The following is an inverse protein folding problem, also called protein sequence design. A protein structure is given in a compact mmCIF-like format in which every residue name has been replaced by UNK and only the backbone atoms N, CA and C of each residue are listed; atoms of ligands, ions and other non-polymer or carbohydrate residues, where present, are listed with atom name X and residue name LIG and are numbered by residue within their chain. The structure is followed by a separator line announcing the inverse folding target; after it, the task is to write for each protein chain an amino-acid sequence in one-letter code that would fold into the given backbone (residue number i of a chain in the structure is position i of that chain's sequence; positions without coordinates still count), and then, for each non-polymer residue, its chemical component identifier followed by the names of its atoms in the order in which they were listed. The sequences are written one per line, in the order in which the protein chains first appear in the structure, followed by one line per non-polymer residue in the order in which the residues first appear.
data_IF_416049274037
#
_entry.id   IF_416049274037
#
_cell.length_a   1.000
_cell.length_b   1.000
_cell.length_c   1.000
_cell.angle_alpha   90.00
_cell.angle_beta   90.00
_cell.angle_gamma   90.00
#
_symmetry.space_group_name_H-M   'P 1'
#
loop_
_entity.id
_entity.type
_entity.pdbx_description
1 polymer ?
#
# COMPACT_ATOMS: atom_id res chain seq x y z
N UNK A 1 79.71 17.13 -4.24
CA UNK A 1 78.45 16.82 -5.32
C UNK A 1 77.62 15.75 -4.78
N UNK A 2 77.09 15.79 -3.44
CA UNK A 2 75.90 14.84 -3.52
C UNK A 2 74.74 14.93 -4.19
N UNK A 3 74.48 13.71 -4.83
CA UNK A 3 73.02 13.63 -5.50
C UNK A 3 72.32 13.13 -4.19
N UNK A 4 70.89 13.97 -4.18
CA UNK A 4 69.80 13.51 -3.38
C UNK A 4 69.25 12.70 -4.37
N UNK A 5 68.78 11.44 -4.04
CA UNK A 5 67.68 10.52 -4.44
C UNK A 5 65.99 10.92 -4.12
N UNK A 6 65.47 11.43 -4.51
CA UNK A 6 63.96 11.82 -4.18
C UNK A 6 63.28 10.41 -4.38
N UNK A 7 63.07 9.94 -3.18
CA UNK A 7 62.13 8.58 -3.42
C UNK A 7 60.41 9.02 -3.62
N UNK A 8 59.90 8.74 -4.91
CA UNK A 8 58.44 9.29 -4.96
C UNK A 8 57.76 8.08 -4.39
N UNK A 9 57.24 8.07 -3.22
CA UNK A 9 56.65 6.98 -2.96
C UNK A 9 55.15 7.55 -3.37
N UNK A 10 54.85 6.34 -4.36
CA UNK A 10 53.52 5.86 -4.70
C UNK A 10 52.59 6.20 -3.63
N UNK A 11 51.58 6.92 -3.92
CA UNK A 11 50.33 6.46 -2.98
C UNK A 11 49.32 5.92 -3.12
N UNK A 12 48.79 4.79 -2.68
CA UNK A 12 48.21 3.54 -3.46
C UNK A 12 46.87 4.11 -3.57
N UNK A 13 46.50 4.12 -4.87
CA UNK A 13 45.77 4.41 -5.49
C UNK A 13 44.09 3.47 -4.76
N UNK A 14 43.07 4.26 -3.71
CA UNK A 14 42.66 3.10 -2.83
C UNK A 14 41.54 2.75 -4.28
N UNK A 15 41.23 1.20 -3.88
CA UNK A 15 40.73 0.74 -4.97
C UNK A 15 39.28 0.89 -5.01
N UNK A 16 38.60 1.07 -5.89
CA UNK A 16 36.88 1.89 -5.87
C UNK A 16 36.82 0.80 -5.61
N UNK A 17 35.53 0.91 -4.08
CA UNK A 17 34.84 -0.34 -3.83
C UNK A 17 33.85 -0.76 -5.12
N UNK A 18 33.52 -2.02 -5.09
CA UNK A 18 33.12 -3.17 -5.96
C UNK A 18 31.38 -2.54 -5.92
N UNK A 19 30.82 -2.06 -6.95
CA UNK A 19 29.26 -2.03 -6.48
C UNK A 19 28.84 -3.45 -5.87
N UNK A 20 28.04 -3.05 -5.06
CA UNK A 20 27.38 -3.87 -4.07
C UNK A 20 26.68 -4.87 -4.63
N UNK A 21 26.34 -6.38 -4.46
CA UNK A 21 25.67 -7.06 -5.75
C UNK A 21 24.23 -6.79 -4.95
N UNK A 22 23.08 -7.49 -6.05
CA UNK A 22 21.94 -7.22 -5.89
C UNK A 22 21.24 -7.73 -4.65
N UNK A 23 20.47 -6.88 -4.19
CA UNK A 23 19.84 -7.83 -2.43
C UNK A 23 19.13 -8.68 -2.60
N UNK A 24 19.37 -10.00 -1.88
CA UNK A 24 18.75 -11.32 -2.03
C UNK A 24 17.52 -11.64 -1.79
N UNK A 25 16.67 -12.09 -2.43
CA UNK A 25 15.32 -11.99 -2.56
C UNK A 25 14.62 -10.72 -2.80
N UNK A 26 15.25 -9.41 -3.73
CA UNK A 26 14.24 -8.57 -3.64
C UNK A 26 14.63 -8.55 -5.55
N UNK A 27 13.59 -8.05 -5.66
CA UNK A 27 12.97 -8.06 -7.57
C UNK A 27 12.68 -6.66 -8.12
N UNK A 28 12.78 -5.86 -9.03
CA UNK A 28 12.21 -4.67 -9.78
C UNK A 28 10.67 -5.01 -9.53
N UNK A 29 9.95 -4.17 -9.79
CA UNK A 29 9.04 -3.58 -9.48
C UNK A 29 8.09 -4.11 -11.19
N UNK A 30 7.42 -5.07 -11.23
CA UNK A 30 6.68 -5.58 -12.56
C UNK A 30 6.23 -4.66 -13.37
N UNK A 31 5.82 -3.10 -12.90
CA UNK A 31 5.51 -2.01 -13.54
C UNK A 31 6.89 -1.21 -14.02
N UNK A 32 7.84 -1.20 -13.10
CA UNK A 32 8.54 -0.45 -13.94
C UNK A 32 10.58 -1.36 -13.37
N UNK A 33 11.35 -1.58 -14.50
CA UNK A 33 12.23 -1.48 -14.15
C UNK A 33 13.32 -0.68 -13.33
N UNK A 34 14.55 -1.16 -13.02
CA UNK A 34 15.95 -0.09 -13.15
C UNK A 34 16.37 0.13 -13.88
N UNK A 35 16.84 1.48 -14.10
CA UNK A 35 17.96 1.97 -14.98
C UNK A 35 19.06 0.89 -15.29
N UNK A 36 19.38 0.48 -16.05
CA UNK A 36 20.22 -0.52 -17.04
C UNK A 36 21.62 -0.05 -16.19
N UNK A 37 21.89 -1.52 -15.45
CA UNK A 37 23.24 -1.66 -15.02
C UNK A 37 23.20 -1.44 -13.25
N UNK A 38 22.18 -0.75 -13.06
CA UNK A 38 21.69 -0.27 -11.16
C UNK A 38 21.80 -1.35 -10.45
N UNK A 39 22.11 -1.67 -9.49
CA UNK A 39 22.01 -2.43 -8.48
C UNK A 39 20.82 -2.34 -7.42
N UNK A 40 20.52 -3.36 -6.89
CA UNK A 40 18.91 -2.94 -6.01
C UNK A 40 19.97 -3.55 -4.82
N UNK A 41 19.84 -2.24 -4.15
CA UNK A 41 20.50 -2.21 -2.91
C UNK A 41 19.77 -2.77 -1.76
N UNK A 42 18.21 -1.75 -1.67
CA UNK A 42 17.54 -2.29 -0.77
C UNK A 42 16.08 -2.11 -1.30
N UNK A 43 15.07 -3.52 -0.77
CA UNK A 43 13.10 -3.04 -1.28
C UNK A 43 12.55 -3.17 -0.08
N UNK A 44 11.52 -3.23 -0.29
CA UNK A 44 10.31 -3.18 0.54
C UNK A 44 8.83 -2.99 0.24
N UNK A 45 8.26 -3.78 0.69
CA UNK A 45 6.75 -3.38 0.02
C UNK A 45 5.71 -3.92 1.23
N UNK A 46 4.49 -3.07 1.28
CA UNK A 46 3.47 -3.40 1.86
C UNK A 46 1.94 -3.30 1.53
N UNK A 47 1.42 -4.34 1.98
CA UNK A 47 -0.13 -5.22 1.38
C UNK A 47 -0.79 -3.19 1.26
N UNK A 48 -0.88 -3.08 2.52
CA UNK A 48 -1.55 -1.36 1.73
C UNK A 48 -0.85 -0.30 3.40
N UNK A 49 -1.07 0.68 2.60
CA UNK A 49 0.15 1.94 3.56
C UNK A 49 0.17 3.12 3.08
N UNK A 50 -0.37 4.20 3.72
CA UNK A 50 -0.48 5.76 3.69
C UNK A 50 0.81 6.07 2.66
N UNK A 51 0.97 6.69 1.69
CA UNK A 51 2.35 6.99 1.63
C UNK A 51 2.10 8.87 1.55
N UNK A 52 3.16 9.20 0.16
CA UNK A 52 3.07 10.65 0.16
C UNK A 52 3.30 10.35 -1.31
N UNK A 53 3.21 11.55 -1.75
CA UNK A 53 2.89 11.84 -3.91
C UNK A 53 3.38 13.18 -3.48
N UNK A 54 4.26 14.29 -4.44
CA UNK A 54 4.38 15.52 -4.62
C UNK A 54 3.48 15.70 -5.81
N UNK A 55 2.74 16.65 -5.66
CA UNK A 55 2.05 17.49 -7.12
C UNK A 55 1.78 19.01 -7.15
N UNK A 56 1.34 19.76 -7.72
CA UNK A 56 1.43 21.02 -8.36
C UNK A 56 0.00 21.55 -7.37
N UNK A 57 -0.01 22.77 -6.71
CA UNK A 57 -1.08 23.08 -6.36
C UNK A 57 -0.68 24.79 -6.26
N UNK A 58 -1.46 25.60 -6.87
CA UNK A 58 -1.07 27.23 -6.94
C UNK A 58 0.73 27.61 -7.55
N UNK A 59 0.96 26.38 -8.56
CA UNK A 59 2.39 27.22 -9.00
C UNK A 59 3.51 26.50 -7.57
N UNK A 60 3.06 25.70 -6.56
CA UNK A 60 4.11 24.85 -5.66
C UNK A 60 4.04 23.75 -5.67
N UNK A 61 5.15 22.65 -5.06
CA UNK A 61 4.96 21.48 -4.90
C UNK A 61 4.21 21.62 -3.52
N UNK A 62 3.27 20.43 -3.28
CA UNK A 62 2.76 19.84 -2.37
C UNK A 62 3.16 18.48 -2.10
N UNK A 63 2.15 18.11 -0.92
CA UNK A 63 2.62 16.30 -0.59
C UNK A 63 1.19 16.32 -0.44
N UNK A 64 0.61 15.49 -1.13
CA UNK A 64 -1.11 14.68 -1.34
C UNK A 64 -0.63 13.15 -0.08
N UNK A 65 -1.29 12.77 0.64
CA UNK A 65 -1.56 11.75 0.78
C UNK A 65 -2.24 10.55 -0.06
N UNK A 66 -1.70 8.98 -0.38
CA UNK A 66 -2.52 8.74 -1.20
C UNK A 66 -2.35 7.16 -0.31
N UNK A 67 -3.19 5.82 -0.26
CA UNK A 67 -3.30 4.68 0.12
C UNK A 67 -3.31 4.04 -1.26
N UNK A 68 -2.33 2.75 -0.91
CA UNK A 68 -2.33 1.36 -1.40
C UNK A 68 -1.38 0.56 -1.28
N UNK A 69 -1.35 -0.49 -1.86
CA UNK A 69 0.08 -1.36 -1.83
C UNK A 69 1.23 -0.25 -1.77
N UNK A 70 2.27 -0.27 -1.22
CA UNK A 70 3.21 0.40 -1.33
C UNK A 70 4.59 -0.58 -1.71
N UNK A 71 5.81 -0.28 -2.37
CA UNK A 71 6.19 -0.81 -2.91
C UNK A 71 7.63 0.23 -3.05
N UNK A 72 8.81 -0.21 -2.68
CA UNK A 72 9.72 1.29 -2.30
C UNK A 72 11.26 -0.06 -2.71
N UNK A 73 12.21 1.10 -3.65
CA UNK A 73 12.99 0.36 -4.36
C UNK A 73 14.43 1.30 -3.91
N UNK A 74 15.42 1.13 -3.52
CA UNK A 74 16.76 1.63 -3.40
C UNK A 74 17.84 1.11 -4.63
N UNK A 75 18.13 1.83 -5.36
CA UNK A 75 19.27 1.30 -6.48
C UNK A 75 20.32 2.15 -6.66
N UNK A 76 21.41 1.31 -6.39
CA UNK A 76 22.68 2.04 -7.23
C UNK A 76 23.06 2.10 -8.43
N UNK A 77 23.20 3.34 -8.65
CA UNK A 77 23.33 3.36 -10.34
C UNK A 77 25.31 2.99 -10.59
N UNK A 78 25.15 2.78 -11.91
CA UNK A 78 26.45 2.66 -12.36
C UNK A 78 27.49 3.86 -12.43
N UNK A 79 29.11 3.73 -12.32
CA UNK A 79 29.37 4.66 -12.10
C UNK A 79 29.32 5.78 -13.13
N UNK A 80 29.68 5.39 -14.65
CA UNK A 80 29.47 5.71 -15.83
C UNK A 80 28.45 6.39 -16.17
N UNK A 81 27.06 6.62 -15.33
CA UNK A 81 25.96 7.01 -15.88
C UNK A 81 26.16 8.54 -14.97
N UNK A 82 25.09 9.81 -15.75
CA UNK A 82 24.63 10.80 -14.71
C UNK A 82 23.25 10.73 -13.63
N UNK A 83 22.84 11.62 -12.77
CA UNK A 83 21.71 11.84 -12.44
C UNK A 83 20.59 12.08 -13.37
N UNK A 84 21.01 12.84 -14.40
CA UNK A 84 20.15 13.48 -15.22
C UNK A 84 19.73 12.28 -16.16
N UNK A 85 20.74 11.29 -16.75
CA UNK A 85 20.25 10.67 -17.79
C UNK A 85 19.71 9.76 -16.95
N UNK A 86 19.82 9.35 -15.91
CA UNK A 86 18.56 8.42 -15.08
C UNK A 86 17.73 9.10 -14.72
N UNK A 87 17.25 9.80 -14.75
CA UNK A 87 16.50 10.50 -14.49
C UNK A 87 15.40 10.66 -15.68
N UNK A 88 16.02 10.94 -17.01
CA UNK A 88 15.22 11.36 -18.22
C UNK A 88 14.72 9.90 -18.95
N UNK A 89 15.57 9.00 -18.75
CA UNK A 89 14.87 7.59 -18.92
C UNK A 89 14.04 6.96 -18.24
N UNK A 90 13.70 7.04 -16.66
CA UNK A 90 12.66 7.17 -16.27
C UNK A 90 11.37 7.57 -16.60
N UNK A 91 11.40 9.14 -16.51
CA UNK A 91 10.82 10.15 -16.90
C UNK A 91 10.15 9.65 -17.97
N UNK A 92 11.17 9.16 -19.15
CA UNK A 92 10.55 8.79 -20.33
C UNK A 92 9.76 7.88 -20.51
N UNK A 93 10.01 6.29 -20.09
CA UNK A 93 9.62 5.10 -19.67
C UNK A 93 7.90 5.26 -18.94
N UNK A 94 8.25 6.49 -17.82
CA UNK A 94 6.74 6.51 -17.66
C UNK A 94 5.91 7.02 -18.25
N UNK A 95 6.16 8.29 -19.27
CA UNK A 95 4.91 9.14 -19.94
C UNK A 95 4.80 8.15 -20.89
N UNK A 96 5.77 7.26 -21.42
CA UNK A 96 5.22 6.23 -22.66
C UNK A 96 4.29 5.43 -22.08
N UNK A 97 4.43 4.91 -20.95
CA UNK A 97 3.68 4.28 -20.16
C UNK A 97 2.17 4.47 -20.04
N UNK A 98 2.24 5.95 -20.08
CA UNK A 98 0.49 6.21 -19.78
C UNK A 98 0.37 7.33 -18.54
N UNK A 99 2.15 7.45 -18.01
CA UNK A 99 1.88 8.29 -16.39
C UNK A 99 1.26 9.58 -17.03
N UNK A 100 0.15 10.33 -16.19
CA UNK A 100 0.34 11.54 -16.40
C UNK A 100 1.44 12.58 -15.14
N UNK A 101 2.23 13.44 -15.65
CA UNK A 101 3.05 13.82 -14.80
C UNK A 101 2.64 14.78 -13.27
N UNK A 102 2.93 14.42 -12.31
CA UNK A 102 2.10 15.25 -11.09
C UNK A 102 3.01 16.53 -10.82
N UNK A 103 4.21 16.45 -10.46
CA UNK A 103 5.49 17.03 -10.46
C UNK A 103 6.82 16.45 -10.86
N UNK A 104 7.51 17.65 -11.82
CA UNK A 104 9.03 17.18 -12.35
C UNK A 104 9.82 18.50 -11.97
N UNK A 105 10.92 17.94 -11.50
CA UNK A 105 12.34 19.36 -11.37
C UNK A 105 13.70 18.62 -11.43
N UNK A 106 14.40 19.54 -12.05
CA UNK A 106 15.77 19.01 -12.67
C UNK A 106 17.14 19.68 -11.43
N UNK A 107 17.54 19.76 -11.09
CA UNK A 107 18.58 20.23 -10.12
C UNK A 107 18.50 21.94 -9.44
N UNK A 108 18.53 22.89 -9.63
CA UNK A 108 18.48 23.96 -9.71
C UNK A 108 17.00 24.71 -9.77
N UNK A 109 15.79 23.75 -10.08
CA UNK A 109 14.47 23.65 -10.19
C UNK A 109 14.01 23.29 -8.86
N UNK A 110 14.64 21.89 -8.66
CA UNK A 110 14.38 21.48 -7.31
C UNK A 110 14.94 21.79 -6.01
N UNK A 111 15.74 22.97 -6.34
CA UNK A 111 16.59 23.16 -5.22
C UNK A 111 15.74 24.83 -5.02
N UNK A 112 15.46 25.15 -5.88
CA UNK A 112 14.63 26.93 -5.70
C UNK A 112 13.00 26.20 -4.51
N UNK A 113 12.67 25.14 -5.62
CA UNK A 113 11.18 24.98 -4.91
C UNK A 113 11.36 23.90 -3.76
N UNK A 114 12.40 24.01 -3.29
CA UNK A 114 12.73 22.78 -1.67
C UNK A 114 12.31 21.53 -1.86
N UNK A 115 12.55 21.55 -2.74
CA UNK A 115 11.98 19.52 -3.01
C UNK A 115 12.43 18.69 -2.72
N UNK A 116 13.65 18.57 -2.21
CA UNK A 116 14.00 17.61 -1.63
C UNK A 116 14.21 17.62 -0.56
N UNK A 117 13.82 18.98 0.36
CA UNK A 117 13.28 18.87 1.88
C UNK A 117 12.12 18.30 1.91
N UNK A 118 11.00 18.26 1.35
CA UNK A 118 9.71 18.39 1.22
C UNK A 118 9.54 16.57 0.84
N UNK A 119 10.89 15.78 0.27
CA UNK A 119 10.62 14.54 -0.15
C UNK A 119 11.93 13.81 0.99
N UNK A 120 12.61 14.79 2.19
CA UNK A 120 13.28 13.58 2.72
C UNK A 120 12.94 12.79 3.71
N UNK A 121 12.02 13.09 4.24
CA UNK A 121 12.07 11.76 4.75
C UNK A 121 10.86 10.67 3.85
N UNK A 122 10.67 10.60 2.64
CA UNK A 122 10.43 9.67 2.19
C UNK A 122 11.36 7.97 2.23
N UNK A 123 12.12 7.89 1.87
CA UNK A 123 13.47 6.78 1.93
C UNK A 123 13.58 6.29 3.22
N UNK A 124 13.32 7.66 4.68
CA UNK A 124 13.31 7.47 6.46
C UNK A 124 11.93 6.87 6.65
N UNK A 125 11.02 7.22 6.11
CA UNK A 125 9.53 6.56 6.54
C UNK A 125 9.29 5.10 5.60
N UNK A 126 9.96 5.00 4.77
CA UNK A 126 9.75 3.80 3.92
C UNK A 126 9.89 2.22 4.93
N UNK A 127 8.83 1.37 4.38
CA UNK A 127 9.06 0.01 5.17
C UNK A 127 10.13 -0.48 3.87
N UNK A 128 11.00 -0.85 4.87
CA UNK A 128 12.32 -1.87 3.98
C UNK A 128 12.54 -3.26 4.70
N UNK A 129 13.33 -4.00 3.80
CA UNK A 129 13.60 -5.89 4.28
C UNK A 129 14.57 -6.17 5.16
N UNK A 130 15.67 -4.33 5.34
CA UNK A 130 16.61 -4.25 6.46
C UNK A 130 16.55 -2.83 7.32
N UNK A 131 17.58 -2.80 8.25
CA UNK A 131 18.39 -1.46 8.43
C UNK A 131 19.03 -0.99 8.02
N UNK A 132 19.24 0.00 7.28
CA UNK A 132 20.67 0.67 6.64
C UNK A 132 20.36 2.06 7.19
N UNK A 133 21.76 2.71 7.71
CA UNK A 133 21.91 4.19 8.03
C UNK A 133 21.89 4.87 6.44
N UNK A 134 22.43 4.03 5.12
CA UNK A 134 22.49 4.70 4.01
C UNK A 134 21.18 5.06 3.54
N UNK A 135 20.00 4.46 3.64
CA UNK A 135 19.37 4.56 3.53
C UNK A 135 18.43 6.22 4.03
N UNK A 136 18.64 6.32 5.50
CA UNK A 136 18.02 7.37 5.81
C UNK A 136 19.31 8.63 5.53
N UNK A 137 20.32 8.33 4.78
CA UNK A 137 20.59 9.59 4.41
C UNK A 137 20.59 9.91 2.46
N UNK A 138 19.62 9.13 2.01
CA UNK A 138 19.43 9.40 0.48
C UNK A 138 18.90 10.26 0.02
N UNK A 139 17.71 11.29 1.03
CA UNK A 139 17.97 12.73 0.64
C UNK A 139 18.15 13.65 1.98
N UNK A 140 18.53 13.34 2.98
CA UNK A 140 18.76 13.82 3.84
C UNK A 140 20.54 14.38 4.16
N UNK A 141 20.41 15.75 4.35
CA UNK A 141 21.49 16.95 4.68
C UNK A 141 21.52 17.53 2.94
N UNK A 142 20.97 18.78 3.48
CA UNK A 142 20.99 19.75 2.92
C UNK A 142 21.17 19.51 1.41
N UNK A 143 21.48 20.70 0.61
CA UNK A 143 21.22 20.83 -1.37
C UNK A 143 22.64 19.76 -1.72
N UNK A 144 21.76 18.22 -1.87
CA UNK A 144 22.52 17.54 -2.86
C UNK A 144 23.19 17.80 -4.14
N UNK A 145 23.54 18.16 -4.80
CA UNK A 145 24.21 18.43 -5.84
C UNK A 145 23.71 17.20 -6.61
N UNK A 146 22.62 18.00 -7.79
CA UNK A 146 22.34 17.04 -8.78
C UNK A 146 20.82 16.23 -8.20
N UNK A 147 20.51 16.17 -7.29
CA UNK A 147 18.92 16.30 -6.70
C UNK A 147 17.90 16.15 -8.09
N UNK A 148 16.98 15.13 -8.75
CA UNK A 148 16.10 15.30 -9.42
C UNK A 148 14.93 14.31 -9.09
N UNK A 149 13.88 15.27 -9.16
CA UNK A 149 12.36 14.12 -8.98
C UNK A 149 11.50 14.22 -9.84
N UNK A 150 10.67 13.66 -9.53
CA UNK A 150 9.87 13.17 -11.08
C UNK A 150 8.16 12.29 -9.58
N UNK A 151 7.30 12.53 -9.92
CA UNK A 151 6.22 11.86 -9.56
C UNK A 151 5.08 11.74 -10.60
N UNK A 152 4.15 10.85 -10.92
CA UNK A 152 3.54 10.90 -11.77
C UNK A 152 1.94 9.95 -11.28
N UNK A 153 0.84 9.89 -11.73
CA UNK A 153 -0.21 8.71 -11.60
C UNK A 153 -0.42 8.52 -13.18
N UNK A 154 -0.99 7.25 -13.15
CA UNK A 154 -2.27 6.37 -14.24
C UNK A 154 -2.98 5.87 -13.43
N UNK A 155 -4.29 6.09 -14.34
CA UNK A 155 -5.34 6.07 -13.82
C UNK A 155 -5.78 4.30 -14.44
N UNK A 156 -6.37 3.62 -13.91
CA UNK A 156 -6.51 2.30 -14.39
C UNK A 156 -8.14 1.33 -14.00
N UNK A 157 -8.08 0.35 -14.45
CA UNK A 157 -9.91 0.09 -13.59
C UNK A 157 -10.00 -0.28 -12.55
N UNK A 158 -8.76 -0.89 -11.62
CA UNK A 158 -8.48 -0.81 -10.09
C UNK A 158 -7.93 0.28 -9.23
N UNK A 159 -8.40 1.49 -9.83
CA UNK A 159 -7.84 2.33 -9.17
C UNK A 159 -6.77 3.27 -9.75
N UNK A 160 -6.12 4.08 -9.01
CA UNK A 160 -5.34 5.10 -9.44
C UNK A 160 -3.60 4.95 -9.11
N UNK A 161 -2.78 4.47 -9.92
CA UNK A 161 -1.30 3.74 -9.76
C UNK A 161 -0.44 5.17 -9.15
N UNK A 162 -0.06 5.36 -8.33
CA UNK A 162 1.72 6.59 -8.07
C UNK A 162 2.64 5.99 -8.38
N UNK A 163 3.34 7.03 -9.05
CA UNK A 163 5.07 6.36 -8.63
C UNK A 163 5.95 7.88 -8.49
N UNK A 164 6.63 7.52 -7.43
CA UNK A 164 7.52 8.71 -6.84
C UNK A 164 8.93 8.67 -6.90
N UNK A 165 10.05 8.92 -7.99
CA UNK A 165 11.60 9.29 -7.84
C UNK A 165 12.14 10.06 -7.69
N UNK A 166 13.04 9.82 -6.96
CA UNK A 166 14.45 10.93 -6.85
C UNK A 166 15.80 9.98 -6.80
N UNK A 167 16.72 11.14 -7.20
CA UNK A 167 17.76 10.72 -8.27
C UNK A 167 18.80 11.89 -7.38
N UNK A 168 19.91 11.22 -6.83
CA UNK A 168 20.91 12.09 -6.04
C UNK A 168 22.32 11.59 -6.65
N UNK A 169 23.30 12.44 -6.92
CA UNK A 169 24.72 12.38 -6.98
C UNK A 169 25.51 11.65 -5.96
N UNK A 170 24.70 11.22 -4.75
CA UNK A 170 26.11 11.26 -3.79
C UNK A 170 27.00 12.15 -3.11
N UNK A 171 27.59 12.23 -2.22
CA UNK A 171 28.48 12.71 -1.77
C UNK A 171 30.22 11.93 -1.83
N UNK A 172 31.12 12.33 -2.69
CA UNK A 172 32.44 11.98 -2.90
C UNK A 172 32.69 11.48 -1.53
N UNK A 173 33.72 9.95 -1.94
CA UNK A 173 34.55 9.93 0.01
C UNK A 173 33.53 9.36 0.38
N UNK A 174 32.24 9.03 0.36
CA UNK A 174 31.36 8.50 1.44
C UNK A 174 30.98 7.51 1.49
N UNK A 175 31.96 6.33 0.80
CA UNK A 175 31.35 5.29 0.71
C UNK A 175 30.00 5.06 0.13
N UNK A 176 29.17 4.12 -0.06
CA UNK A 176 27.83 4.03 -0.43
C UNK A 176 26.98 5.32 -0.09
N UNK A 177 26.93 5.85 -0.09
CA UNK A 177 27.14 7.21 0.53
C UNK A 177 26.98 8.47 -0.67
N UNK A 178 28.19 8.17 -0.99
CA UNK A 178 28.97 8.55 -2.01
C UNK A 178 28.58 8.40 -3.90
N UNK A 179 27.40 6.74 -3.54
CA UNK A 179 27.11 6.32 -5.16
C UNK A 179 25.98 7.55 -5.40
N UNK A 180 25.66 7.46 -6.40
CA UNK A 180 24.75 7.68 -7.50
C UNK A 180 23.29 6.55 -6.89
N UNK A 181 22.56 7.29 -6.02
CA UNK A 181 21.29 6.64 -5.65
C UNK A 181 19.82 6.63 -6.37
N UNK A 182 19.22 5.81 -6.60
CA UNK A 182 17.54 6.28 -7.56
C UNK A 182 16.35 5.47 -6.31
N UNK A 183 16.04 6.64 -5.66
CA UNK A 183 14.73 5.96 -4.65
C UNK A 183 13.33 5.97 -6.12
N UNK A 184 12.47 4.80 -5.50
CA UNK A 184 11.60 4.50 -6.69
C UNK A 184 10.41 4.15 -5.62
N UNK A 185 9.84 4.70 -5.37
CA UNK A 185 8.13 4.18 -4.70
C UNK A 185 7.06 4.43 -5.60
N UNK A 186 6.29 3.09 -5.71
CA UNK A 186 5.15 2.76 -6.14
C UNK A 186 4.04 2.30 -5.32
N UNK A 187 3.07 3.00 -5.13
CA UNK A 187 1.57 2.98 -4.67
C UNK A 187 0.63 2.24 -5.86
N UNK A 188 0.48 1.40 -5.60
CA UNK A 188 -0.42 0.48 -6.47
C UNK A 188 -2.10 0.59 -5.66
N UNK A 189 -3.00 0.64 -6.56
CA UNK A 189 -4.42 0.26 -5.51
C UNK A 189 -4.79 -1.26 -5.26
N UNK A 190 -5.43 -0.98 -3.80
CA UNK A 190 -5.52 -1.83 -2.89
C UNK A 190 -6.30 -1.98 -2.26
N UNK A 191 -7.14 -3.23 -1.61
CA UNK A 191 -8.69 -3.19 -1.12
C UNK A 191 -7.90 -3.86 0.62
N UNK A 192 -8.66 -3.08 1.34
CA UNK A 192 -8.20 -3.46 2.68
C UNK A 192 -9.22 -4.49 3.00
N UNK A 193 -8.70 -6.06 3.06
CA UNK A 193 -9.11 -7.22 3.66
C UNK A 193 -9.84 -6.72 4.83
N UNK A 194 -11.04 -6.94 4.54
CA UNK A 194 -11.70 -6.78 6.18
C UNK A 194 -12.03 -8.51 6.67
N UNK A 195 -11.91 -8.49 8.21
CA UNK A 195 -12.48 -9.67 8.40
C UNK A 195 -11.40 -10.79 9.20
N UNK A 196 -10.07 -10.29 9.10
CA UNK A 196 -8.73 -10.96 9.42
C UNK A 196 -8.75 -10.85 11.26
N UNK A 197 -9.59 -9.97 11.43
CA UNK A 197 -9.86 -10.05 12.57
C UNK A 197 -11.77 -9.67 13.30
N UNK A 198 -11.81 -11.09 14.40
CA UNK A 198 -12.75 -11.30 14.45
C UNK A 198 -13.40 -10.88 15.93
N UNK A 199 -14.84 -10.61 16.03
CA UNK A 199 -15.37 -10.49 17.07
C UNK A 199 -15.57 -11.15 17.83
N UNK A 200 -15.33 -11.72 19.33
CA UNK A 200 -15.76 -12.45 19.93
C UNK A 200 -16.98 -12.10 20.48
N UNK A 201 -17.70 -13.73 20.90
CA UNK A 201 -19.01 -14.20 21.13
C UNK A 201 -19.49 -13.11 22.30
N UNK A 202 -18.68 -12.59 23.74
CA UNK A 202 -18.78 -11.58 24.14
C UNK A 202 -18.79 -10.39 23.99
N UNK A 203 -18.01 -9.61 23.05
CA UNK A 203 -17.89 -8.65 22.44
C UNK A 203 -19.39 -8.42 21.24
N UNK A 204 -19.77 -9.69 20.90
CA UNK A 204 -21.22 -9.79 20.08
C UNK A 204 -22.32 -9.51 20.63
N UNK A 205 -22.38 -9.88 22.11
CA UNK A 205 -23.23 -10.42 22.85
C UNK A 205 -23.74 -8.94 23.51
N UNK A 206 -22.62 -8.30 23.65
CA UNK A 206 -22.53 -6.60 24.14
C UNK A 206 -22.64 -5.74 23.33
N UNK A 207 -22.62 -5.94 22.25
CA UNK A 207 -22.90 -5.30 20.56
C UNK A 207 -24.29 -5.21 20.94
N UNK A 208 -24.81 -6.44 20.53
CA UNK A 208 -26.26 -6.75 20.32
C UNK A 208 -27.20 -6.15 21.60
N UNK A 209 -26.70 -6.18 22.64
CA UNK A 209 -27.70 -5.79 23.86
C UNK A 209 -27.71 -3.72 23.94
N UNK A 210 -26.35 -3.13 23.65
CA UNK A 210 -26.27 -2.00 24.00
C UNK A 210 -27.01 -1.35 22.72
N UNK A 211 -26.18 -1.87 21.15
CA UNK A 211 -27.15 -0.97 20.22
C UNK A 211 -28.22 -1.59 19.14
N UNK A 212 -28.20 -2.99 20.03
CA UNK A 212 -29.49 -3.40 18.96
C UNK A 212 -29.15 -4.03 17.65
N UNK A 213 -27.47 -4.16 17.07
CA UNK A 213 -27.15 -4.56 16.43
C UNK A 213 -25.50 -4.59 16.41
N UNK A 214 -24.63 -5.41 15.64
CA UNK A 214 -23.41 -5.48 15.08
C UNK A 214 -23.17 -5.92 14.00
N UNK A 215 -22.36 -5.35 13.26
CA UNK A 215 -21.46 -5.72 11.71
C UNK A 215 -20.32 -6.18 12.12
N UNK A 216 -20.49 -7.38 11.49
CA UNK A 216 -19.95 -8.55 11.14
C UNK A 216 -18.71 -8.65 9.83
N UNK A 217 -17.87 -8.34 10.06
CA UNK A 217 -16.76 -8.49 9.09
C UNK A 217 -16.06 -9.97 8.27
N UNK A 218 -15.83 -10.58 9.73
CA UNK A 218 -15.12 -12.10 9.30
C UNK A 218 -15.95 -12.90 8.72
N UNK A 219 -16.93 -12.46 8.16
CA UNK A 219 -18.50 -13.17 7.03
C UNK A 219 -17.37 -12.86 5.87
N UNK A 220 -16.80 -14.00 4.94
CA UNK A 220 -16.63 -13.96 3.60
C UNK A 220 -16.98 -14.65 3.16
N UNK A 221 -17.61 -13.98 1.54
CA UNK A 221 -17.97 -14.64 0.04
C UNK A 221 -16.97 -14.95 -0.80
N UNK A 222 -17.33 -16.03 -1.82
CA UNK A 222 -16.83 -15.90 -2.95
C UNK A 222 -17.29 -14.46 -3.77
N UNK A 223 -16.52 -14.03 -5.00
CA UNK A 223 -17.05 -12.72 -5.69
C UNK A 223 -18.35 -12.89 -6.47
N UNK A 224 -19.38 -12.48 -6.29
CA UNK A 224 -20.71 -12.09 -7.13
C UNK A 224 -21.43 -13.25 -6.61
N UNK A 225 -20.88 -14.03 -5.55
CA UNK A 225 -21.53 -15.52 -4.62
C UNK A 225 -22.18 -15.30 -3.53
N UNK A 226 -23.11 -16.10 -3.08
CA UNK A 226 -23.25 -16.56 -2.10
C UNK A 226 -22.59 -17.73 -1.45
N UNK A 227 -21.90 -17.86 -1.85
CA UNK A 227 -21.19 -19.48 -0.98
C UNK A 227 -20.08 -18.75 0.24
N UNK A 228 -20.21 -19.16 1.06
CA UNK A 228 -19.38 -18.84 2.65
C UNK A 228 -17.58 -19.23 2.07
N UNK A 229 -17.03 -18.66 2.00
CA UNK A 229 -15.33 -19.01 2.04
C UNK A 229 -14.96 -19.83 3.63
N UNK A 230 -14.14 -20.32 3.36
CA UNK A 230 -13.75 -21.40 4.31
C UNK A 230 -12.86 -20.31 6.03
N UNK A 231 -12.72 -19.49 5.57
CA UNK A 231 -12.35 -18.57 6.33
C UNK A 231 -13.27 -17.48 7.41
N UNK A 232 -14.56 -17.57 7.10
CA UNK A 232 -15.46 -17.91 7.64
C UNK A 232 -15.59 -18.18 8.87
N UNK A 233 -15.61 -19.52 8.91
CA UNK A 233 -16.08 -20.71 9.72
C UNK A 233 -15.60 -20.12 11.35
N UNK A 234 -14.40 -19.18 11.38
CA UNK A 234 -14.12 -19.09 13.18
C UNK A 234 -15.27 -17.83 13.44
N UNK A 235 -15.79 -16.76 12.95
CA UNK A 235 -16.54 -15.64 12.64
C UNK A 235 -17.86 -16.31 13.22
N UNK A 236 -18.18 -17.15 12.32
CA UNK A 236 -19.57 -18.11 12.45
C UNK A 236 -19.73 -19.03 13.66
N UNK A 237 -18.59 -19.64 14.28
CA UNK A 237 -18.78 -19.74 15.74
C UNK A 237 -18.65 -18.75 16.61
N UNK A 238 -18.18 -17.47 16.35
CA UNK A 238 -18.72 -16.44 17.77
C UNK A 238 -19.80 -16.01 17.53
N UNK A 239 -20.13 -15.86 16.52
CA UNK A 239 -21.99 -15.77 16.42
C UNK A 239 -22.63 -16.73 17.16
N UNK A 240 -22.39 -18.52 16.81
CA UNK A 240 -23.18 -19.34 17.24
C UNK A 240 -22.94 -19.49 18.78
N UNK A 241 -22.06 -18.85 19.28
CA UNK A 241 -21.44 -18.83 20.57
C UNK A 241 -22.43 -17.75 21.25
N UNK A 242 -22.60 -16.69 20.90
CA UNK A 242 -22.64 -15.36 21.44
C UNK A 242 -24.85 -15.79 21.42
N UNK A 243 -25.44 -16.43 20.54
CA UNK A 243 -26.16 -16.95 20.48
C UNK A 243 -27.08 -18.16 21.30
N UNK A 244 -25.65 -19.00 21.18
CA UNK A 244 -25.80 -19.77 22.89
C UNK A 244 -26.19 -19.37 23.91
N UNK A 245 -25.31 -18.47 24.11
CA UNK A 245 -25.28 -17.76 25.48
C UNK A 245 -26.43 -16.47 26.09
N UNK A 246 -26.95 -16.59 25.05
CA UNK A 246 -28.44 -15.21 24.88
C UNK A 246 -29.55 -16.54 24.50
N UNK A 247 -29.73 -17.57 24.89
CA UNK A 247 -30.88 -18.10 24.22
C UNK A 247 -32.21 -17.47 24.00
N UNK A 248 -32.88 -16.70 24.62
CA UNK A 248 -34.29 -15.94 24.46
C UNK A 248 -33.76 -15.08 23.70
N UNK A 249 -32.73 -14.54 22.81
CA UNK A 249 -32.62 -13.54 22.07
C UNK A 249 -32.70 -14.03 20.48
N UNK A 250 -33.72 -13.58 19.94
CA UNK A 250 -33.68 -13.78 18.31
C UNK A 250 -33.12 -12.65 17.48
N UNK A 251 -32.87 -12.74 16.61
CA UNK A 251 -32.10 -11.88 15.33
C UNK A 251 -32.44 -11.98 13.72
N UNK A 252 -32.25 -10.37 13.88
CA UNK A 252 -32.19 -10.85 12.09
C UNK A 252 -31.00 -11.47 11.56
N UNK A 253 -30.43 -11.92 10.84
CA UNK A 253 -29.00 -12.04 9.85
C UNK A 253 -28.96 -10.96 8.73
N UNK A 254 -28.75 -9.82 8.63
CA UNK A 254 -28.74 -8.60 7.17
C UNK A 254 -27.43 -8.86 6.52
N UNK A 255 -27.58 -9.30 5.12
CA UNK A 255 -26.68 -8.71 4.14
C UNK A 255 -26.64 -7.53 3.46
N UNK A 256 -25.40 -7.14 3.63
CA UNK A 256 -24.85 -5.94 2.63
C UNK A 256 -24.84 -5.75 1.53
N UNK A 257 -24.64 -4.70 0.56
CA UNK A 257 -23.64 -5.02 -0.74
C UNK A 257 -23.07 -3.38 -0.54
N UNK A 258 -22.13 -3.13 -1.49
CA UNK A 258 -21.98 -1.83 -1.64
C UNK A 258 -23.12 -1.46 -3.02
N UNK A 259 -22.76 -0.69 -4.00
CA UNK A 259 -23.37 0.45 -5.14
C UNK A 259 -23.01 -0.11 -6.30
N UNK A 260 -21.70 -1.18 -6.42
CA UNK A 260 -21.51 -1.59 -7.33
C UNK A 260 -22.33 -2.71 -8.03
N UNK A 261 -22.94 -2.46 -9.64
CA UNK A 261 -24.23 -3.10 -9.95
C UNK A 261 -25.98 -2.74 -10.08
N UNK A 262 -26.19 -3.84 -10.30
CA UNK A 262 -27.91 -3.27 -10.44
C UNK A 262 -28.48 -3.70 -9.07
N UNK A 263 -29.53 -2.78 -8.54
CA UNK A 263 -29.85 -2.94 -7.47
C UNK A 263 -30.97 -4.15 -7.37
N UNK A 264 -31.64 -4.31 -8.22
CA UNK A 264 -32.35 -5.91 -7.69
C UNK A 264 -31.24 -7.14 -7.76
N UNK A 265 -30.70 -7.36 -8.53
CA UNK A 265 -29.15 -8.22 -8.70
C UNK A 265 -28.75 -8.09 -7.04
N UNK A 266 -28.10 -6.64 -6.87
CA UNK A 266 -27.81 -6.71 -5.15
C UNK A 266 -28.85 -6.94 -4.01
N UNK A 267 -30.43 -6.74 -4.46
CA UNK A 267 -30.88 -7.31 -3.44
C UNK A 267 -30.88 -8.61 -3.39
N UNK A 268 -31.26 -9.27 -4.24
CA UNK A 268 -30.90 -10.86 -4.60
C UNK A 268 -30.02 -11.65 -3.84
N UNK A 269 -29.02 -10.57 -4.01
CA UNK A 269 -27.80 -11.83 -3.90
C UNK A 269 -27.10 -11.01 -2.00
N UNK A 270 -27.62 -10.35 -1.25
CA UNK A 270 -27.68 -9.67 -0.40
C UNK A 270 -28.81 -10.54 0.59
N UNK A 271 -29.68 -10.73 0.00
CA UNK A 271 -30.83 -11.56 0.68
C UNK A 271 -29.98 -13.33 0.75
N UNK A 272 -29.69 -13.68 -0.25
CA UNK A 272 -28.97 -15.29 -0.32
C UNK A 272 -27.66 -15.44 0.16
N UNK A 273 -26.81 -14.15 0.63
CA UNK A 273 -25.55 -14.18 1.78
C UNK A 273 -26.61 -14.56 3.13
N UNK A 274 -26.94 -13.51 3.25
CA UNK A 274 -28.13 -13.72 4.57
C UNK A 274 -28.55 -15.01 5.13
N UNK A 275 -29.43 -15.64 4.12
CA UNK A 275 -29.92 -16.87 4.06
C UNK A 275 -28.54 -18.34 4.03
N UNK A 276 -27.41 -18.03 3.41
CA UNK A 276 -26.57 -18.61 3.52
C UNK A 276 -25.97 -19.17 4.82
N UNK A 277 -25.62 -18.02 5.77
CA UNK A 277 -24.96 -17.85 7.11
C UNK A 277 -26.16 -18.19 7.72
N UNK A 278 -27.33 -18.15 7.55
CA UNK A 278 -28.70 -18.72 8.72
C UNK A 278 -28.51 -20.59 8.45
N UNK A 279 -28.40 -20.52 6.91
CA UNK A 279 -27.98 -21.82 6.78
C UNK A 279 -26.71 -22.58 7.86
N UNK A 280 -25.55 -22.19 7.60
CA UNK A 280 -24.67 -22.45 8.53
C UNK A 280 -24.58 -22.58 9.55
N UNK A 281 -25.23 -21.49 10.24
CA UNK A 281 -25.24 -21.61 11.66
C UNK A 281 -26.32 -22.64 12.46
N UNK A 282 -27.18 -22.99 11.72
CA UNK A 282 -28.37 -24.21 11.84
C UNK A 282 -27.65 -25.17 11.63
N UNK A 283 -26.89 -25.58 10.50
CA UNK A 283 -26.33 -27.20 9.98
C UNK A 283 -24.94 -27.08 10.85
N UNK A 284 -24.31 -26.22 11.24
CA UNK A 284 -23.00 -26.74 11.14
C UNK A 284 -22.76 -26.45 13.13
N UNK A 285 -23.50 -25.32 13.26
CA UNK A 285 -23.83 -24.92 15.02
C UNK A 285 -24.67 -24.89 15.48
N UNK A 286 -25.73 -25.74 14.98
CA UNK A 286 -26.95 -26.44 16.24
C UNK A 286 -27.85 -25.45 16.49
N UNK A 287 -28.06 -23.69 16.22
CA UNK A 287 -28.48 -22.92 16.00
C UNK A 287 -30.42 -22.96 15.53
N UNK A 288 -31.20 -22.82 16.37
CA UNK A 288 -32.34 -22.80 16.11
C UNK A 288 -32.92 -22.32 15.26
N UNK A 289 -33.69 -22.36 14.00
CA UNK A 289 -33.93 -21.82 12.63
C UNK A 289 -34.77 -20.31 12.97
N UNK A 290 -35.65 -21.07 14.38
CA UNK A 290 -36.78 -19.90 14.86
C UNK A 290 -36.11 -19.23 15.45
N UNK A 291 -35.18 -18.84 15.85
CA UNK A 291 -34.03 -17.98 16.20
C UNK A 291 -33.52 -17.09 15.10
N UNK A 292 -33.68 -17.33 13.96
CA UNK A 292 -32.90 -16.43 13.10
C UNK A 292 -33.56 -16.01 11.83
N UNK A 293 -34.00 -14.95 11.41
CA UNK A 293 -34.74 -14.47 10.36
C UNK A 293 -33.66 -13.53 9.12
N UNK A 294 -33.15 -14.06 7.77
CA UNK A 294 -32.38 -13.52 6.81
C UNK A 294 -33.05 -12.76 6.26
N UNK A 295 -31.83 -11.56 5.98
CA UNK A 295 -32.89 -10.43 4.78
C UNK A 295 -32.02 -9.77 4.63
N UNK A 296 -31.86 -8.77 3.37
CA UNK A 296 -30.96 -8.48 2.33
C UNK A 296 -31.99 -7.17 2.36
N UNK A 297 -30.70 -6.30 2.75
CA UNK A 297 -30.71 -4.66 2.20
C UNK A 297 -30.30 -4.20 1.06
N UNK A 298 -29.36 -4.76 0.44
CA UNK A 298 -28.62 -4.54 -0.57
C UNK A 298 -27.99 -3.02 -0.32
N UNK A 299 -27.76 -2.13 -1.06
CA UNK A 299 -26.48 -1.22 -0.75
C UNK A 299 -27.90 -0.11 -0.02
N UNK A 300 -29.28 -0.05 0.30
CA UNK A 300 -29.76 0.78 1.25
C UNK A 300 -29.62 1.58 2.63
N UNK A 301 -28.36 0.66 3.49
CA UNK A 301 -27.75 1.32 4.28
C UNK A 301 -26.46 1.02 4.60
N UNK A 302 -25.64 2.23 4.11
CA UNK A 302 -24.23 2.30 3.70
C UNK A 302 -23.27 2.80 5.46
N UNK A 303 -22.68 2.25 5.85
CA UNK A 303 -21.84 2.52 6.79
C UNK A 303 -20.71 3.58 6.28
N UNK A 304 -20.13 4.02 5.08
CA UNK A 304 -19.46 4.25 4.75
C UNK A 304 -19.44 5.07 3.26
N UNK A 305 -18.65 5.81 2.71
CA UNK A 305 -19.49 6.02 1.29
C UNK A 305 -18.69 5.05 -0.02
N UNK A 306 -19.93 4.95 -0.94
CA UNK A 306 -19.12 4.45 -2.03
C UNK A 306 -18.33 4.78 -2.80
N UNK A 307 -17.43 5.61 -2.49
CA UNK A 307 -16.80 6.39 -4.19
C UNK A 307 -15.59 5.94 -3.94
N UNK A 308 -15.03 5.15 -2.47
CA UNK A 308 -13.69 4.61 -2.50
C UNK A 308 -13.57 2.94 -2.60
N UNK A 309 -12.97 2.42 -2.57
CA UNK A 309 -12.57 0.85 -2.21
C UNK A 309 -12.69 0.42 -0.97
N UNK A 310 -12.12 1.17 0.08
CA UNK A 310 -12.28 0.89 1.62
C UNK A 310 -13.51 1.22 1.91
N UNK A 311 -14.81 2.35 1.08
CA UNK A 311 -15.84 2.73 1.77
C UNK A 311 -16.81 1.35 1.33
N UNK A 312 -16.53 0.53 -0.04
CA UNK A 312 -17.23 -0.42 -0.67
C UNK A 312 -16.84 -1.58 0.06
N UNK A 313 -15.41 -1.63 0.64
CA UNK A 313 -15.29 -3.06 1.36
C UNK A 313 -16.05 -3.05 3.06
N UNK A 314 -16.07 -1.76 3.61
CA UNK A 314 -16.98 -1.84 4.65
C UNK A 314 -18.66 -2.00 4.37
N UNK A 315 -19.15 -1.72 3.35
CA UNK A 315 -20.66 -1.63 2.99
C UNK A 315 -20.60 -3.03 2.65
N UNK A 316 -20.14 -4.12 2.12
CA UNK A 316 -20.17 -5.31 2.00
C UNK A 316 -19.49 -6.33 3.22
N UNK A 317 -20.98 -6.15 3.77
CA UNK A 317 -21.15 -6.88 5.58
C UNK A 317 -22.08 -8.06 5.63
N UNK A 318 -21.94 -8.36 6.75
CA UNK A 318 -23.03 -8.96 7.46
C UNK A 318 -23.79 -8.41 8.88
N UNK A 319 -24.74 -8.33 8.78
CA UNK A 319 -25.23 -7.91 10.45
C UNK A 319 -26.02 -8.70 11.30
N UNK A 320 -25.77 -8.89 12.61
CA UNK A 320 -26.51 -9.37 13.53
C UNK A 320 -27.66 -8.18 14.21
N UNK A 321 -28.70 -8.24 13.62
CA UNK A 321 -29.87 -7.49 14.54
C UNK A 321 -30.79 -7.74 15.11
N UNK A 322 -30.81 -7.46 16.70
CA UNK A 322 -31.64 -8.01 17.53
C UNK A 322 -33.30 -7.83 16.99
N UNK A 323 -33.80 -8.49 16.99
CA UNK A 323 -35.33 -9.11 16.46
C UNK A 323 -36.57 -8.66 17.87
#
# INVERSE_FOLDING_TARGET
MWLSVALMASIPVLAADKAPADRKGGADSALLSRYKGSTLYMYGESRIEQASVVTTQKGKPVLIPVEGKVSNRLYIAPEDSSPLEIYRNYRHALEAAGFQTLYACETAACEQANVQQLVEDFPRKARWDSYDNAVRGTFNSGNQPGFHYYSGQRKGPAGVTYVSIGIVAGFPNSGIMGRKRQFVQIVEPAVTQLGNVEVDAAAITTGLKRDGKMALYGIGFDTNKAVLRNDSASQLAQMANALKATPAMNVFIVGHTDNQGDFAANSALSQKRAEAVCAALVSKYGIASARMVARGVANLAPVSTNESDDGRAKNRRVEMVVR
#
